data_IF_057851851326
#
_entry.id   IF_057851851326
#
_cell.length_a   1.000
_cell.length_b   1.000
_cell.length_c   1.000
_cell.angle_alpha   90.00
_cell.angle_beta   90.00
_cell.angle_gamma   90.00
#
_symmetry.space_group_name_H-M   'P 1'
#
loop_
_entity.id
_entity.type
_entity.pdbx_description
1 polymer ?
#
# COMPACT_ATOMS: atom_id res chain seq x y z
N UNK A 1 -12.70 -12.45 32.44
CA UNK A 1 -13.34 -11.66 32.05
C UNK A 1 -13.27 -10.97 30.62
N UNK A 2 -11.60 -10.60 30.30
CA UNK A 2 -11.37 -9.67 29.34
C UNK A 2 -11.08 -10.00 27.82
N UNK A 3 -11.28 -11.64 27.80
CA UNK A 3 -11.28 -12.45 26.54
C UNK A 3 -12.51 -11.83 25.85
N UNK A 4 -13.41 -11.99 26.50
CA UNK A 4 -14.97 -11.80 25.85
C UNK A 4 -15.14 -10.45 25.28
N UNK A 5 -14.68 -9.31 26.23
CA UNK A 5 -14.66 -7.84 25.97
C UNK A 5 -14.26 -7.65 24.20
N UNK A 6 -12.78 -8.36 24.30
CA UNK A 6 -11.94 -8.13 23.04
C UNK A 6 -13.31 -8.71 21.18
N UNK A 7 -13.46 -9.88 21.81
CA UNK A 7 -14.36 -10.47 20.61
C UNK A 7 -16.01 -10.12 20.68
N UNK A 8 -16.38 -8.93 21.20
CA UNK A 8 -17.52 -8.35 21.03
C UNK A 8 -17.32 -7.33 20.56
N UNK A 9 -16.97 -6.62 21.14
CA UNK A 9 -15.94 -5.09 20.46
C UNK A 9 -15.37 -5.48 19.06
N UNK A 10 -14.75 -6.36 18.53
CA UNK A 10 -14.17 -6.46 17.29
C UNK A 10 -15.42 -6.87 16.48
N UNK A 11 -16.54 -7.66 16.57
CA UNK A 11 -17.84 -7.97 16.04
C UNK A 11 -18.41 -7.16 16.32
N UNK A 12 -18.42 -6.01 16.90
CA UNK A 12 -19.12 -5.07 16.66
C UNK A 12 -18.58 -3.65 15.71
N UNK A 13 -17.23 -3.76 16.19
CA UNK A 13 -16.73 -2.66 14.84
C UNK A 13 -16.85 -3.85 13.48
N UNK A 14 -16.63 -4.61 13.43
CA UNK A 14 -17.15 -5.12 11.95
C UNK A 14 -18.51 -5.38 11.41
N UNK A 15 -19.13 -5.45 12.64
CA UNK A 15 -20.75 -5.12 12.37
C UNK A 15 -21.45 -3.73 12.04
N UNK A 16 -21.20 -2.71 12.70
CA UNK A 16 -21.04 -1.40 12.26
C UNK A 16 -20.30 -0.73 10.98
N UNK A 17 -19.07 -1.45 10.97
CA UNK A 17 -18.39 -1.14 9.28
C UNK A 17 -19.19 -1.41 7.92
N UNK A 18 -20.09 -2.55 8.20
CA UNK A 18 -21.11 -3.27 6.93
C UNK A 18 -22.10 -2.58 6.73
N UNK A 19 -22.89 -1.77 7.65
CA UNK A 19 -23.84 -1.00 7.73
C UNK A 19 -23.95 0.69 6.86
N UNK A 20 -22.41 1.06 7.04
CA UNK A 20 -21.83 2.56 5.93
C UNK A 20 -21.13 1.89 5.04
N UNK A 21 -21.72 1.00 4.47
CA UNK A 21 -19.94 1.05 3.79
C UNK A 21 -20.34 1.23 2.18
N UNK A 22 -19.36 2.02 1.45
CA UNK A 22 -19.81 2.51 -0.30
C UNK A 22 -20.54 1.32 -0.44
N UNK A 23 -21.66 1.67 -1.86
CA UNK A 23 -22.11 0.84 -2.73
C UNK A 23 -21.47 1.15 -3.66
N UNK A 24 -20.89 -0.05 -3.74
CA UNK A 24 -19.80 -0.19 -5.45
C UNK A 24 -20.38 -0.16 -6.47
N UNK A 25 -21.49 -0.63 -6.35
CA UNK A 25 -22.04 -0.57 -7.88
C UNK A 25 -22.80 0.83 -8.22
N UNK A 26 -22.92 1.54 -7.10
CA UNK A 26 -23.31 3.18 -7.74
C UNK A 26 -22.35 4.00 -7.67
N UNK A 27 -20.58 3.84 -7.19
CA UNK A 27 -19.56 4.32 -7.52
C UNK A 27 -19.16 3.10 -8.58
N UNK A 28 -19.48 2.75 -9.17
CA UNK A 28 -18.90 1.67 -10.55
C UNK A 28 -19.98 2.64 -11.71
N UNK A 29 -21.06 2.95 -11.54
CA UNK A 29 -21.93 3.84 -12.39
C UNK A 29 -21.95 4.67 -12.06
N UNK A 30 -21.14 5.34 -11.36
CA UNK A 30 -20.51 7.10 -11.48
C UNK A 30 -19.19 7.34 -11.89
N UNK A 31 -17.94 6.15 -12.00
CA UNK A 31 -17.49 6.46 -12.46
C UNK A 31 -17.51 5.94 -14.08
N UNK A 32 -18.27 5.60 -14.70
CA UNK A 32 -18.59 5.08 -15.55
C UNK A 32 -19.43 6.37 -16.68
N UNK A 33 -20.31 6.91 -15.74
CA UNK A 33 -20.94 8.04 -16.73
C UNK A 33 -20.20 9.08 -16.77
N UNK A 34 -19.11 9.44 -15.63
CA UNK A 34 -17.82 9.91 -16.22
C UNK A 34 -16.69 10.08 -17.24
N UNK A 35 -16.62 8.89 -17.42
CA UNK A 35 -16.10 8.36 -18.48
C UNK A 35 -16.67 8.13 -19.75
N UNK A 36 -18.44 8.37 -20.04
CA UNK A 36 -19.15 8.61 -21.16
C UNK A 36 -18.88 10.47 -21.02
N UNK A 37 -18.50 11.07 -20.22
CA UNK A 37 -18.34 12.27 -20.64
C UNK A 37 -16.93 12.87 -21.64
N UNK A 38 -16.95 13.06 -22.68
CA UNK A 38 -15.88 13.58 -23.25
C UNK A 38 -15.46 15.02 -23.27
N UNK A 39 -15.76 15.82 -22.83
CA UNK A 39 -15.21 16.98 -22.48
C UNK A 39 -14.42 16.16 -20.63
N UNK A 40 -15.22 16.00 -20.20
CA UNK A 40 -14.53 15.75 -18.52
C UNK A 40 -13.51 14.88 -18.76
N UNK A 41 -13.56 14.06 -19.26
CA UNK A 41 -12.53 12.80 -20.28
C UNK A 41 -11.37 13.47 -20.56
N UNK A 42 -11.33 14.58 -21.67
CA UNK A 42 -10.33 15.31 -22.19
C UNK A 42 -9.30 16.13 -21.19
N UNK A 43 -10.24 17.06 -20.17
CA UNK A 43 -9.79 17.86 -19.22
C UNK A 43 -9.33 17.02 -18.13
N UNK A 44 -9.61 15.70 -17.71
CA UNK A 44 -8.83 15.14 -16.74
C UNK A 44 -7.71 14.74 -17.56
N UNK A 45 -7.30 14.03 -18.68
CA UNK A 45 -6.56 13.04 -19.06
C UNK A 45 -5.51 14.38 -19.81
N UNK A 46 -5.91 15.90 -19.95
CA UNK A 46 -4.99 16.82 -19.84
C UNK A 46 -4.48 16.82 -18.87
N UNK A 47 -4.82 17.06 -17.42
CA UNK A 47 -4.11 17.32 -16.41
C UNK A 47 -2.88 15.97 -15.86
N UNK A 48 -3.71 15.20 -15.81
CA UNK A 48 -3.18 13.67 -15.38
C UNK A 48 -1.73 14.00 -16.48
N UNK A 49 -1.59 14.23 -17.58
CA UNK A 49 -0.69 13.74 -18.57
C UNK A 49 0.55 15.32 -18.08
N UNK A 50 0.38 16.50 -18.22
CA UNK A 50 0.66 17.49 -17.94
C UNK A 50 1.52 17.29 -16.45
N UNK A 51 0.83 16.57 -15.55
CA UNK A 51 1.70 16.04 -14.41
C UNK A 51 1.98 14.93 -14.39
N UNK A 52 2.18 14.09 -15.04
CA UNK A 52 2.89 12.71 -15.89
C UNK A 52 4.07 13.12 -16.48
N UNK A 53 3.79 14.37 -16.98
CA UNK A 53 4.88 14.65 -17.85
C UNK A 53 6.18 15.50 -17.08
N UNK A 54 6.16 15.72 -16.06
CA UNK A 54 7.23 15.81 -14.93
C UNK A 54 8.03 14.77 -14.62
N UNK A 55 9.06 14.24 -14.64
CA UNK A 55 9.92 13.10 -13.94
C UNK A 55 9.57 12.89 -12.88
N UNK A 56 9.44 14.10 -12.22
CA UNK A 56 9.67 14.38 -10.64
C UNK A 56 8.42 13.89 -9.70
N UNK A 57 7.35 14.09 -10.25
CA UNK A 57 6.03 14.33 -10.22
C UNK A 57 5.48 13.24 -9.27
N UNK A 58 5.56 12.37 -9.96
CA UNK A 58 5.08 11.09 -9.33
C UNK A 58 6.39 10.26 -8.17
N UNK A 59 7.42 10.66 -8.14
CA UNK A 59 8.87 10.01 -7.60
C UNK A 59 9.58 11.22 -6.54
N UNK A 60 9.15 11.78 -7.37
CA UNK A 60 10.06 13.21 -5.88
C UNK A 60 11.83 13.13 -6.91
N UNK A 61 12.50 14.52 -6.54
CA UNK A 61 13.92 14.21 -6.40
C UNK A 61 14.43 13.02 -6.32
N UNK A 62 15.76 12.29 -6.81
CA UNK A 62 16.65 11.16 -6.31
C UNK A 62 17.19 12.50 -5.03
N UNK A 63 17.42 11.53 -3.96
CA UNK A 63 17.52 12.32 -2.76
C UNK A 63 19.05 10.87 -1.93
N UNK A 64 19.70 10.95 -1.51
CA UNK A 64 20.86 10.42 -0.77
C UNK A 64 20.03 9.98 0.25
N UNK A 65 19.84 8.37 0.94
CA UNK A 65 19.25 8.41 2.54
C UNK A 65 20.36 9.03 3.51
N UNK A 66 19.62 9.66 4.70
CA UNK A 66 20.14 10.78 5.18
C UNK A 66 20.48 9.51 6.55
N UNK A 67 20.14 8.18 6.61
CA UNK A 67 20.60 7.68 8.22
C UNK A 67 21.72 6.29 7.66
N UNK A 68 22.31 6.01 8.14
CA UNK A 68 23.54 5.41 8.47
C UNK A 68 22.55 3.69 8.98
N UNK A 69 23.28 2.97 7.32
CA UNK A 69 22.88 1.52 7.18
C UNK A 69 23.55 0.47 7.78
N UNK A 70 24.65 1.15 8.19
CA UNK A 70 25.96 0.18 8.74
C UNK A 70 25.52 -0.88 10.55
N UNK A 71 25.49 -1.88 10.83
CA UNK A 71 25.37 -2.04 12.03
C UNK A 71 24.06 -1.98 12.63
N UNK A 72 23.03 -1.90 11.85
CA UNK A 72 21.36 -2.05 11.95
C UNK A 72 20.76 -2.91 12.41
N UNK A 73 21.46 -4.18 11.76
CA UNK A 73 21.41 -5.94 12.01
C UNK A 73 21.99 -6.09 13.45
N UNK A 74 21.18 -6.63 14.05
CA UNK A 74 21.38 -7.17 15.55
C UNK A 74 22.56 -8.63 14.79
N UNK A 75 23.59 -8.96 16.01
CA UNK A 75 23.96 -10.03 15.88
C UNK A 75 23.55 -11.19 16.35
N UNK A 76 22.60 -11.13 16.83
CA UNK A 76 21.78 -12.26 17.43
C UNK A 76 20.38 -11.42 17.79
N UNK A 77 19.24 -12.81 17.08
CA UNK A 77 18.11 -12.18 17.17
C UNK A 77 16.74 -11.61 18.24
N UNK A 78 16.67 -10.23 18.33
CA UNK A 78 16.36 -9.76 19.49
C UNK A 78 14.79 -10.47 20.05
N UNK A 79 14.89 -10.91 21.21
CA UNK A 79 13.80 -11.37 22.22
C UNK A 79 12.80 -10.57 22.90
N UNK A 80 13.37 -9.04 22.65
CA UNK A 80 12.43 -7.83 22.68
C UNK A 80 12.65 -6.65 21.92
N UNK A 81 10.69 -5.96 21.78
CA UNK A 81 11.06 -4.77 20.89
C UNK A 81 11.86 -3.87 21.21
N UNK A 82 12.40 -3.66 22.46
CA UNK A 82 13.41 -2.61 22.97
C UNK A 82 15.12 -2.63 22.22
N UNK A 83 15.21 -4.15 21.92
CA UNK A 83 16.49 -5.00 20.97
C UNK A 83 16.26 -4.36 19.87
N UNK A 84 14.92 -4.68 18.94
CA UNK A 84 14.90 -4.66 17.83
C UNK A 84 15.53 -3.70 17.01
N UNK A 85 16.39 -3.72 15.71
CA UNK A 85 17.11 -3.05 15.10
C UNK A 85 16.20 -3.05 13.63
N UNK A 86 16.51 -1.54 13.17
CA UNK A 86 15.61 -2.02 11.64
C UNK A 86 16.15 -3.20 10.89
N UNK A 87 17.25 -3.55 10.64
CA UNK A 87 18.11 -4.91 9.59
C UNK A 87 17.46 -6.27 10.55
N UNK A 88 16.75 -6.36 11.39
CA UNK A 88 16.43 -7.48 12.01
C UNK A 88 15.02 -7.86 11.72
N UNK A 89 13.92 -6.32 11.15
CA UNK A 89 13.26 -7.09 10.43
C UNK A 89 12.82 -7.65 9.00
N UNK A 90 12.73 -8.89 9.06
CA UNK A 90 12.51 -9.65 8.24
C UNK A 90 11.16 -9.71 6.99
N UNK A 91 10.06 -9.18 7.48
CA UNK A 91 8.97 -9.24 6.65
C UNK A 91 7.77 -8.04 7.08
N UNK A 92 7.79 -7.16 5.90
CA UNK A 92 6.64 -5.94 5.99
C UNK A 92 5.21 -6.45 5.57
N UNK A 93 4.11 -5.97 6.23
CA UNK A 93 2.98 -6.29 5.79
C UNK A 93 2.17 -5.63 5.77
N UNK A 94 0.51 -4.85 5.39
CA UNK A 94 0.53 -3.95 5.80
C UNK A 94 -1.69 -4.76 5.19
N UNK A 95 -2.70 -4.11 6.32
CA UNK A 95 -4.02 -4.68 5.79
C UNK A 95 -4.73 -3.81 5.81
N UNK A 96 -5.56 -3.49 4.46
CA UNK A 96 -5.93 -1.80 4.67
C UNK A 96 -7.23 -1.81 3.33
N UNK A 97 -7.63 -0.91 3.37
CA UNK A 97 -8.74 -0.62 2.03
C UNK A 97 -8.27 -0.36 1.10
N UNK A 98 -8.90 -0.13 0.05
CA UNK A 98 -8.52 0.73 -1.64
C UNK A 98 -7.53 2.00 -1.34
N UNK A 99 -7.09 2.70 -0.59
CA UNK A 99 -6.56 3.72 -0.18
C UNK A 99 -4.71 2.65 0.20
N UNK A 100 -5.10 1.61 1.12
CA UNK A 100 -3.53 1.12 1.10
C UNK A 100 -3.42 0.50 -0.14
N UNK A 101 -4.03 0.23 -0.62
CA UNK A 101 -3.85 -0.74 -2.18
C UNK A 101 -3.20 0.62 -3.36
N UNK A 102 -3.16 2.00 -3.07
CA UNK A 102 -2.59 2.45 -3.56
C UNK A 102 -4.00 2.68 -4.94
N UNK A 103 -5.17 3.09 -4.56
CA UNK A 103 -6.16 2.76 -5.84
C UNK A 103 -5.86 4.05 -6.70
N UNK A 104 -5.89 4.79 -7.83
CA UNK A 104 -5.74 5.45 -8.07
C UNK A 104 -4.62 6.28 -8.32
N UNK A 105 -3.35 5.67 -7.85
CA UNK A 105 -2.27 6.35 -7.40
C UNK A 105 -1.45 6.81 -9.30
N UNK A 106 -1.63 6.18 -10.25
CA UNK A 106 -0.92 6.35 -11.37
C UNK A 106 -2.62 6.35 -12.80
N UNK A 107 -3.34 6.90 -11.91
CA UNK A 107 -4.96 7.08 -12.78
C UNK A 107 -4.45 8.09 -13.98
N UNK A 108 -4.48 7.85 -15.19
CA UNK A 108 -4.55 8.60 -16.72
C UNK A 108 -5.80 8.74 -16.92
N UNK A 109 -6.98 8.33 -16.38
CA UNK A 109 -8.02 8.26 -16.79
C UNK A 109 -8.74 8.06 -15.74
N UNK A 110 -10.36 8.33 -15.47
CA UNK A 110 -11.56 8.14 -15.00
C UNK A 110 -11.74 6.75 -14.38
N UNK A 111 -11.86 5.82 -15.30
CA UNK A 111 -11.48 4.37 -15.27
C UNK A 111 -10.80 3.61 -14.34
N UNK A 112 -9.34 4.65 -14.61
CA UNK A 112 -8.09 4.48 -14.14
C UNK A 112 -7.81 4.11 -12.71
N UNK A 113 -8.97 4.97 -12.27
CA UNK A 113 -8.84 5.35 -10.74
C UNK A 113 -9.20 3.27 -10.58
N UNK A 114 -10.00 2.88 -10.70
CA UNK A 114 -10.38 1.45 -10.21
C UNK A 114 -9.13 0.60 -10.53
N UNK A 115 -8.31 0.96 -10.67
CA UNK A 115 -7.03 0.22 -10.74
C UNK A 115 -6.02 0.52 -9.04
N UNK A 116 -5.39 -0.33 -8.70
CA UNK A 116 -5.02 -0.46 -7.67
C UNK A 116 -3.34 -0.85 -7.86
N UNK A 117 -2.61 0.06 -7.32
CA UNK A 117 -1.37 0.63 -7.68
C UNK A 117 -0.40 0.14 -6.19
N UNK A 118 -0.67 -1.08 -6.01
CA UNK A 118 -0.07 -2.01 -4.75
C UNK A 118 1.55 -1.78 -4.65
N UNK A 119 2.10 -1.82 -5.21
CA UNK A 119 3.38 -1.76 -5.66
C UNK A 119 3.57 0.15 -5.00
N UNK A 120 3.08 0.52 -5.25
CA UNK A 120 3.72 2.11 -4.83
C UNK A 120 2.94 2.86 -3.59
N UNK A 121 2.27 1.72 -2.86
CA UNK A 121 1.49 2.33 -1.47
C UNK A 121 2.86 2.79 -0.70
N UNK A 122 2.77 3.48 0.26
CA UNK A 122 3.44 4.18 1.14
C UNK A 122 3.55 2.96 1.96
N UNK A 123 3.05 2.36 2.56
CA UNK A 123 2.67 1.58 3.63
C UNK A 123 3.34 0.42 3.01
N UNK A 124 3.21 -0.19 2.22
CA UNK A 124 3.64 -1.92 1.69
C UNK A 124 4.30 -2.15 0.31
N UNK A 125 3.85 -0.86 -0.34
CA UNK A 125 4.38 -0.85 -1.70
C UNK A 125 6.37 -0.81 -1.52
N UNK A 126 7.05 -2.46 -2.60
CA UNK A 126 7.90 -2.01 -2.66
C UNK A 126 8.32 -2.49 -4.32
N UNK A 127 7.62 -1.31 -5.07
CA UNK A 127 8.19 -0.74 -6.72
C UNK A 127 9.32 0.02 -6.25
N UNK A 128 10.23 0.25 -7.30
CA UNK A 128 11.71 1.07 -7.69
C UNK A 128 12.39 0.74 -6.21
N UNK A 129 13.05 1.71 -6.12
CA UNK A 129 14.11 1.97 -4.97
C UNK A 129 13.32 3.04 -4.32
N UNK A 130 13.88 3.22 -3.00
CA UNK A 130 13.62 4.63 -1.88
C UNK A 130 14.17 5.89 -2.61
N UNK A 131 15.19 6.05 -3.62
CA UNK A 131 15.60 6.88 -4.47
C UNK A 131 14.59 7.54 -5.29
N UNK A 132 13.77 6.60 -5.83
CA UNK A 132 13.14 6.83 -6.83
C UNK A 132 11.34 6.84 -5.93
N UNK A 133 10.87 6.02 -4.82
CA UNK A 133 9.64 5.57 -4.40
C UNK A 133 10.22 5.67 -2.79
N UNK A 134 9.71 6.65 -1.95
CA UNK A 134 9.89 6.88 -0.49
C UNK A 134 8.80 5.67 -0.11
N UNK A 135 8.79 4.37 0.19
CA UNK A 135 7.66 3.60 0.57
C UNK A 135 8.60 3.40 2.39
N UNK A 136 7.88 2.37 3.04
CA UNK A 136 8.52 2.05 3.80
C UNK A 136 9.27 0.78 3.91
N UNK A 137 8.63 -0.32 2.79
CA UNK A 137 9.29 -1.33 2.46
C UNK A 137 10.95 -1.11 2.03
N UNK A 138 10.80 0.30 0.94
CA UNK A 138 11.77 0.72 -0.11
C UNK A 138 12.93 1.38 1.11
N UNK A 139 12.19 1.78 2.18
CA UNK A 139 13.16 2.31 3.48
C UNK A 139 14.07 1.11 4.09
N UNK A 140 13.08 0.10 4.45
CA UNK A 140 13.45 -0.71 5.21
C UNK A 140 14.50 -1.88 4.47
N UNK A 141 14.26 -1.76 3.01
CA UNK A 141 15.52 -2.59 2.48
C UNK A 141 16.90 -2.10 2.13
N UNK A 142 17.03 -1.13 3.06
CA UNK A 142 18.10 -0.64 2.87
C UNK A 142 18.81 -0.97 4.00
N UNK A 143 17.89 -0.99 5.50
CA UNK A 143 18.81 -1.80 6.44
C UNK A 143 18.82 -3.41 6.41
N UNK A 144 17.98 -4.50 5.31
CA UNK A 144 17.56 -5.23 5.15
C UNK A 144 17.40 -6.21 3.85
N UNK A 145 18.20 -6.52 3.01
CA UNK A 145 18.26 -6.77 1.61
C UNK A 145 17.20 -7.68 1.01
N UNK A 146 17.07 -8.64 2.31
CA UNK A 146 16.16 -9.89 2.20
C UNK A 146 15.28 -9.66 3.05
N UNK A 147 14.37 -8.26 2.87
CA UNK A 147 12.86 -8.36 3.65
C UNK A 147 11.97 -8.86 2.35
N UNK A 148 10.58 -8.97 3.06
CA UNK A 148 9.69 -10.07 2.27
C UNK A 148 8.56 -9.41 2.77
N UNK A 149 7.29 -9.62 1.65
CA UNK A 149 6.15 -9.62 2.53
C UNK A 149 5.34 -7.85 1.38
N UNK A 150 6.54 -7.44 1.12
CA UNK A 150 6.05 -5.81 0.28
C UNK A 150 5.45 -6.58 -0.91
N UNK A 151 4.24 -5.49 -1.28
CA UNK A 151 3.55 -5.48 -2.69
C UNK A 151 4.29 -5.19 -3.68
N UNK A 152 4.11 -5.61 -4.90
CA UNK A 152 4.53 -5.30 -5.78
C UNK A 152 3.41 -4.89 -7.44
N UNK A 153 3.37 -4.29 -8.33
CA UNK A 153 3.03 -4.27 -9.37
C UNK A 153 1.32 -3.72 -9.26
N UNK A 154 0.54 -3.39 -10.06
CA UNK A 154 -0.72 -2.66 -10.49
C UNK A 154 -1.55 -3.82 -10.64
N UNK A 155 -3.08 -3.97 -10.17
CA UNK A 155 -3.65 -5.05 -10.13
C UNK A 155 -5.29 -4.18 -10.21
N UNK A 156 -6.32 -4.83 -10.34
CA UNK A 156 -8.05 -4.84 -10.38
C UNK A 156 -8.45 -5.56 -9.39
N UNK A 157 -8.76 -5.63 -7.87
CA UNK A 157 -8.94 -6.45 -7.03
C UNK A 157 -10.41 -6.85 -7.57
N UNK A 158 -11.44 -5.96 -8.31
CA UNK A 158 -12.76 -6.30 -8.99
C UNK A 158 -13.11 -7.31 -9.37
N UNK A 159 -11.68 -7.44 -10.52
CA UNK A 159 -12.21 -8.40 -11.96
C UNK A 159 -11.13 -9.61 -11.47
N UNK A 160 -9.98 -9.60 -11.02
CA UNK A 160 -9.05 -10.79 -10.63
C UNK A 160 -9.00 -11.44 -9.44
N UNK A 161 -9.51 -12.33 -8.52
CA UNK A 161 -9.31 -13.27 -7.85
C UNK A 161 -7.75 -14.04 -7.98
N UNK A 162 -7.09 -13.96 -8.91
CA UNK A 162 -6.51 -14.96 -9.50
C UNK A 162 -4.61 -13.98 -9.95
N UNK A 163 -4.08 -13.56 -8.75
CA UNK A 163 -2.88 -13.99 -9.16
C UNK A 163 -1.91 -13.32 -7.51
N UNK A 164 -2.17 -13.48 -6.88
CA UNK A 164 -1.77 -13.07 -4.86
C UNK A 164 -0.78 -13.52 -5.15
N UNK A 165 0.35 -14.18 -5.91
CA UNK A 165 1.34 -15.00 -5.38
C UNK A 165 2.58 -13.75 -4.96
N UNK A 166 2.45 -12.43 -5.56
CA UNK A 166 3.21 -11.07 -5.71
C UNK A 166 2.26 -10.06 -4.76
N UNK A 167 1.13 -10.58 -4.60
CA UNK A 167 0.55 -8.81 -4.38
C UNK A 167 0.09 -9.46 -2.41
N UNK A 168 0.44 -8.69 -1.91
CA UNK A 168 0.17 -8.93 -0.36
C UNK A 168 -1.44 -8.26 -0.31
N UNK A 169 -1.85 -9.01 1.12
CA UNK A 169 -3.36 -8.68 1.39
C UNK A 169 -3.47 -7.98 1.89
N UNK A 170 -4.04 -6.64 1.20
CA UNK A 170 -4.45 -5.28 1.85
C UNK A 170 -5.86 -5.56 1.98
N UNK A 171 -6.73 -5.90 3.29
CA UNK A 171 -7.91 -5.64 3.50
C UNK A 171 -8.37 -5.29 5.05
N UNK A 172 -8.65 -3.82 5.37
CA UNK A 172 -9.74 -3.18 5.60
C UNK A 172 -9.24 -2.76 7.25
N UNK A 173 -9.09 -1.44 7.98
CA UNK A 173 -8.35 -0.89 8.90
C UNK A 173 -6.58 -1.23 9.22
N UNK A 174 -6.41 0.32 9.01
CA UNK A 174 -4.54 0.88 8.57
C UNK A 174 -3.85 -0.04 9.94
N UNK A 175 -3.55 -1.25 9.50
CA UNK A 175 -2.56 -2.05 10.25
C UNK A 175 -1.00 -2.60 9.77
N UNK A 176 -0.19 -2.16 10.29
CA UNK A 176 0.71 -2.19 9.68
C UNK A 176 1.70 -3.54 10.72
N UNK A 177 2.64 -4.52 10.22
CA UNK A 177 2.92 -5.44 10.91
C UNK A 177 4.12 -5.20 10.75
N UNK A 178 5.20 -5.66 11.56
CA UNK A 178 6.38 -6.28 11.02
C UNK A 178 6.85 -7.26 12.55
N UNK A 179 6.84 -8.40 11.05
CA UNK A 179 7.73 -9.49 11.48
C UNK A 179 8.91 -9.89 11.60
N UNK A 180 9.33 -10.19 13.00
CA UNK A 180 11.00 -10.61 13.48
C UNK A 180 10.67 -12.21 13.89
N UNK A 181 11.79 -12.97 13.61
CA UNK A 181 12.07 -13.91 14.31
C UNK A 181 10.98 -15.21 13.84
N UNK A 182 10.84 -15.07 12.24
CA UNK A 182 9.98 -15.94 11.09
C UNK A 182 10.97 -16.97 10.42
N UNK A 183 10.39 -18.21 11.31
CA UNK A 183 11.17 -19.40 11.02
C UNK A 183 10.12 -20.32 10.21
#
# INVERSE_FOLDING_TARGET
MTRVLISILSLFVILFSNTNGLNVTEYLSYIEDLSRDPHFVAEYTKWALELSSDPEYMYGASQPFPCSTKGMQSTEIPTSVHALRPGDIQCVGAIGDSITAGMGAHALTPIGVLLENRGVSWSAGGDHTYEKMITLPNILRLYNPNLKGFSTKTSISFLNGQNAKHNGLNVGMFYFFFFYNYY
#
